data_IF_147688960305
#
_entry.id   IF_147688960305
#
_cell.length_a   1.000
_cell.length_b   1.000
_cell.length_c   1.000
_cell.angle_alpha   90.00
_cell.angle_beta   90.00
_cell.angle_gamma   90.00
#
_symmetry.space_group_name_H-M   'P 1'
#
loop_
_entity.id
_entity.type
_entity.pdbx_description
1 polymer ?
#
# COMPACT_ATOMS: atom_id res chain seq x y z
N UNK A 1 14.79 -35.27 9.33
CA UNK A 1 13.46 -35.18 10.38
C UNK A 1 12.98 -33.94 9.77
N UNK A 2 11.90 -33.60 8.48
CA UNK A 2 11.33 -32.31 8.48
C UNK A 2 10.35 -31.89 9.39
N UNK A 3 10.44 -30.75 9.95
CA UNK A 3 8.82 -30.71 10.57
C UNK A 3 8.83 -29.62 9.74
N UNK A 4 7.72 -29.62 8.71
CA UNK A 4 7.30 -28.45 8.61
C UNK A 4 6.24 -28.43 9.16
N UNK A 5 5.96 -27.12 10.24
CA UNK A 5 4.84 -26.13 10.92
C UNK A 5 4.50 -26.24 10.25
N UNK A 6 3.06 -26.37 9.12
CA UNK A 6 2.22 -26.24 8.34
C UNK A 6 1.27 -25.01 9.60
N UNK A 7 1.37 -24.04 8.98
CA UNK A 7 0.45 -23.10 9.90
C UNK A 7 -0.86 -22.81 9.27
N UNK A 8 -2.25 -23.07 10.52
CA UNK A 8 -3.43 -23.69 9.57
C UNK A 8 -3.81 -22.31 9.11
N UNK A 9 -4.47 -22.45 7.88
CA UNK A 9 -4.90 -21.65 6.39
C UNK A 9 -6.12 -21.11 7.73
N UNK A 10 -6.19 -19.90 8.24
CA UNK A 10 -7.02 -19.05 9.20
C UNK A 10 -7.74 -18.13 7.60
N UNK A 11 -9.33 -18.94 7.24
CA UNK A 11 -10.22 -18.51 6.95
C UNK A 11 -10.47 -17.29 7.66
N UNK A 12 -10.32 -16.66 8.23
CA UNK A 12 -10.60 -15.17 9.46
C UNK A 12 -11.60 -14.74 8.56
N UNK A 13 -12.69 -14.78 8.52
CA UNK A 13 -14.27 -14.10 7.92
C UNK A 13 -14.24 -12.49 9.11
N UNK A 14 -13.24 -12.06 9.47
CA UNK A 14 -13.49 -10.87 9.70
C UNK A 14 -13.75 -10.07 8.30
N UNK A 15 -14.86 -9.62 8.15
CA UNK A 15 -14.75 -8.45 7.38
C UNK A 15 -13.54 -7.39 6.97
N UNK A 16 -12.62 -7.62 6.08
CA UNK A 16 -11.91 -6.63 5.74
C UNK A 16 -12.13 -5.61 5.23
N UNK A 17 -12.57 -5.24 6.28
CA UNK A 17 -13.14 -2.96 5.63
C UNK A 17 -11.62 -2.89 5.02
N UNK A 18 -11.46 -2.72 3.74
CA UNK A 18 -10.20 -2.97 3.56
C UNK A 18 -9.56 -1.44 3.46
N UNK A 19 -8.55 -1.71 4.79
CA UNK A 19 -7.42 0.06 4.59
C UNK A 19 -6.46 0.38 4.01
N UNK A 20 -6.82 -0.27 2.40
CA UNK A 20 -5.96 -0.19 1.72
C UNK A 20 -6.50 0.89 0.53
N UNK A 21 -5.28 1.85 0.75
CA UNK A 21 -5.60 3.14 -0.02
C UNK A 21 -4.37 2.87 -1.61
N UNK A 22 -4.99 3.09 -2.63
CA UNK A 22 -4.29 2.83 -3.49
C UNK A 22 -3.75 4.22 -4.20
N UNK A 23 -2.44 4.21 -4.30
CA UNK A 23 -1.65 5.58 -5.22
C UNK A 23 -1.25 5.59 -6.42
N UNK A 24 -1.92 6.31 -7.60
CA UNK A 24 -1.00 6.04 -8.54
C UNK A 24 -0.02 7.62 -8.54
N UNK A 25 1.30 6.67 -8.81
CA UNK A 25 2.44 7.56 -9.18
C UNK A 25 2.62 8.28 -10.16
N UNK A 26 3.02 10.01 -9.92
CA UNK A 26 3.16 10.68 -11.30
C UNK A 26 4.16 10.26 -12.08
N UNK A 27 5.50 9.56 -12.01
CA UNK A 27 6.46 9.52 -12.92
C UNK A 27 6.47 8.07 -13.81
N UNK A 28 5.73 7.17 -13.17
CA UNK A 28 5.80 5.98 -14.15
C UNK A 28 3.90 5.47 -13.92
N UNK A 29 3.26 6.11 -13.47
CA UNK A 29 1.66 6.06 -14.07
C UNK A 29 1.18 5.13 -12.78
N UNK A 30 2.00 3.93 -12.50
CA UNK A 30 1.82 2.78 -12.04
C UNK A 30 1.26 2.52 -10.95
N UNK A 31 -0.12 2.16 -10.22
CA UNK A 31 -0.93 1.84 -9.24
C UNK A 31 -0.24 0.69 -8.13
N UNK A 32 -0.28 1.90 -6.86
CA UNK A 32 0.49 0.58 -5.58
C UNK A 32 -0.47 1.09 -4.12
N UNK A 33 0.12 0.13 -3.41
CA UNK A 33 -1.36 0.75 -1.97
C UNK A 33 -0.28 0.74 -0.99
N UNK A 34 -0.83 1.83 -0.27
CA UNK A 34 -0.26 2.39 0.74
C UNK A 34 -1.34 2.28 2.02
N UNK A 35 -0.79 2.60 3.06
CA UNK A 35 -1.95 2.84 4.39
C UNK A 35 -2.40 4.32 4.34
N UNK A 36 -3.28 4.79 5.06
CA UNK A 36 -4.06 5.84 4.87
C UNK A 36 -3.52 6.81 5.56
N UNK A 37 -2.80 6.37 6.56
CA UNK A 37 -2.24 6.73 7.26
C UNK A 37 -1.02 8.07 6.77
N UNK A 38 -0.06 6.96 6.35
CA UNK A 38 0.82 8.00 5.72
C UNK A 38 0.42 8.75 4.15
N UNK A 39 -0.24 8.37 3.60
CA UNK A 39 -1.14 9.27 2.94
C UNK A 39 -0.98 10.29 3.31
N UNK A 40 -1.90 11.00 4.71
CA UNK A 40 -2.55 11.88 5.50
C UNK A 40 -1.30 12.96 5.97
N UNK A 41 -0.14 11.83 6.68
CA UNK A 41 0.83 12.57 6.83
C UNK A 41 1.73 12.84 5.73
N UNK A 42 1.19 14.56 5.10
CA UNK A 42 1.97 15.21 3.95
C UNK A 42 3.49 15.64 4.68
N UNK A 43 4.13 15.36 5.59
CA UNK A 43 5.28 15.13 5.53
C UNK A 43 6.23 14.18 5.10
N UNK A 44 5.88 13.22 4.86
CA UNK A 44 6.20 12.17 4.70
C UNK A 44 6.47 11.54 2.98
N UNK A 45 7.29 11.38 2.30
CA UNK A 45 7.69 11.45 0.76
C UNK A 45 7.39 9.54 0.41
N UNK A 46 6.65 9.50 0.00
CA UNK A 46 6.06 8.41 -0.77
C UNK A 46 6.82 8.01 -1.41
N UNK A 47 7.44 6.44 -1.99
CA UNK A 47 8.63 5.74 -2.20
C UNK A 47 7.53 4.57 -3.50
N UNK A 48 7.98 5.15 -4.62
CA UNK A 48 7.20 4.20 -5.59
C UNK A 48 7.54 2.62 -6.06
N UNK A 49 7.46 1.54 -5.85
CA UNK A 49 7.97 0.50 -5.99
C UNK A 49 8.21 0.02 -6.74
N UNK A 50 7.73 0.76 -8.25
CA UNK A 50 7.65 0.16 -9.61
C UNK A 50 8.55 1.50 -10.14
N UNK A 51 9.29 2.45 -9.95
CA UNK A 51 10.15 3.30 -10.26
C UNK A 51 11.50 3.34 -9.54
N UNK A 52 10.64 3.72 -8.46
CA UNK A 52 11.85 4.03 -7.20
C UNK A 52 12.15 5.73 -7.31
N UNK A 53 11.08 6.31 -7.55
CA UNK A 53 10.96 7.32 -7.78
C UNK A 53 9.95 7.71 -5.47
N UNK A 54 10.90 8.79 -5.00
CA UNK A 54 9.86 9.50 -4.06
C UNK A 54 9.31 10.35 -4.17
N UNK A 55 8.15 10.94 -3.60
CA UNK A 55 7.38 11.87 -4.37
C UNK A 55 6.62 12.32 -2.76
N UNK A 56 6.03 13.38 -2.76
CA UNK A 56 4.93 13.92 -1.66
C UNK A 56 3.42 13.53 -1.83
N UNK A 57 2.78 12.61 -1.21
CA UNK A 57 1.56 12.49 -1.53
C UNK A 57 0.81 13.28 -2.41
N UNK A 58 1.02 14.64 -2.32
CA UNK A 58 0.32 15.75 -2.91
C UNK A 58 0.64 15.74 -4.43
N UNK A 59 1.88 14.76 -4.90
CA UNK A 59 2.15 15.05 -6.02
C UNK A 59 1.85 13.62 -6.77
N UNK A 60 1.12 13.04 -6.16
CA UNK A 60 0.54 11.92 -7.08
C UNK A 60 -0.54 12.01 -7.82
N UNK A 61 -0.56 11.44 -8.63
CA UNK A 61 -1.49 11.38 -10.12
C UNK A 61 -2.48 11.38 -9.60
N UNK A 62 -3.08 10.11 -8.41
CA UNK A 62 -4.16 10.12 -8.40
C UNK A 62 -3.95 8.85 -7.10
N UNK A 63 -5.31 9.29 -5.95
CA UNK A 63 -5.24 8.83 -4.86
C UNK A 63 -6.84 8.34 -4.48
N UNK A 64 -6.38 6.87 -4.03
CA UNK A 64 -8.08 6.57 -3.56
C UNK A 64 -7.80 6.09 -2.46
N UNK A 65 -8.61 6.09 -1.12
CA UNK A 65 -8.48 6.65 0.20
C UNK A 65 -9.40 5.74 0.40
N UNK A 66 -9.54 4.16 1.22
CA UNK A 66 -10.45 4.04 1.60
C UNK A 66 -11.22 4.15 3.01
#
# INVERSE_FOLDING_TARGET
MTNKTALPNQNISGEKKGNISWIQCNFCEQWFHSTKELIEFKTIDLYCPNCHEEFKPEKSKKIIIA
#
